data_IF_402792340677
#
_entry.id   IF_402792340677
#
_cell.length_a   1.000
_cell.length_b   1.000
_cell.length_c   1.000
_cell.angle_alpha   90.00
_cell.angle_beta   90.00
_cell.angle_gamma   90.00
#
_symmetry.space_group_name_H-M   'P 1'
#
loop_
_entity.id
_entity.type
_entity.pdbx_description
1 polymer ?
#
# COMPACT_ATOMS: atom_id res chain seq x y z
N UNK A 1 -13.66 -3.20 -23.42
CA UNK A 1 -13.91 -2.79 -22.89
C UNK A 1 -13.59 -3.33 -21.07
N UNK A 2 -12.80 -2.79 -20.32
CA UNK A 2 -11.88 -3.02 -19.32
C UNK A 2 -13.22 -3.65 -17.99
N UNK A 3 -12.44 -4.56 -17.33
CA UNK A 3 -13.27 -5.10 -16.19
C UNK A 3 -13.19 -3.71 -15.12
N UNK A 4 -14.01 -3.28 -14.49
CA UNK A 4 -13.74 -2.08 -13.86
C UNK A 4 -13.57 -2.60 -12.61
N UNK A 5 -13.19 -3.74 -11.96
CA UNK A 5 -12.55 -4.29 -11.03
C UNK A 5 -11.14 -4.16 -10.95
N UNK A 6 -10.31 -4.29 -12.42
CA UNK A 6 -8.95 -4.09 -12.45
C UNK A 6 -7.93 -3.09 -12.50
N UNK A 7 -8.67 -2.18 -11.21
CA UNK A 7 -8.15 -1.12 -10.34
C UNK A 7 -6.86 -2.26 -9.14
N UNK A 8 -6.16 -1.11 -9.58
CA UNK A 8 -5.05 -1.85 -8.55
C UNK A 8 -5.05 -0.78 -7.06
N UNK A 9 -5.11 -1.08 -6.52
CA UNK A 9 -4.95 -0.76 -4.96
C UNK A 9 -3.53 -0.85 -4.44
N UNK A 10 -2.95 0.32 -3.86
CA UNK A 10 -1.79 0.38 -3.61
C UNK A 10 -2.15 1.09 -2.25
N UNK A 11 -0.98 1.14 -1.32
CA UNK A 11 -0.80 2.54 -0.42
C UNK A 11 0.24 3.89 -0.70
N UNK A 12 -0.15 4.86 -0.32
CA UNK A 12 0.52 6.07 -0.83
C UNK A 12 2.21 5.92 -0.98
N UNK A 13 2.85 5.84 -1.29
CA UNK A 13 4.46 5.90 -1.57
C UNK A 13 4.90 5.89 -2.75
N UNK A 14 6.69 5.77 -2.99
CA UNK A 14 7.47 6.15 -3.86
C UNK A 14 8.64 5.94 -3.64
N UNK A 15 9.86 6.68 -4.30
CA UNK A 15 11.13 6.77 -3.82
C UNK A 15 11.59 7.48 -3.33
N UNK A 16 12.91 7.20 -2.33
CA UNK A 16 13.53 8.16 -1.41
C UNK A 16 13.99 9.42 -2.46
N UNK A 17 13.86 10.49 -2.05
CA UNK A 17 14.84 11.85 -2.94
C UNK A 17 16.01 12.42 -1.40
N UNK A 18 16.88 13.01 -2.47
CA UNK A 18 17.94 13.61 -1.16
C UNK A 18 17.55 14.41 -0.32
N UNK A 19 16.11 15.24 -1.10
CA UNK A 19 15.51 16.24 0.40
C UNK A 19 15.12 15.41 1.55
N UNK A 20 14.78 14.14 1.32
CA UNK A 20 14.07 13.03 2.43
C UNK A 20 15.35 12.71 3.23
N UNK A 21 15.18 12.57 4.56
CA UNK A 21 15.95 12.89 5.46
C UNK A 21 16.23 11.09 6.03
N UNK A 22 15.00 10.28 5.74
CA UNK A 22 14.75 9.00 6.14
C UNK A 22 13.83 8.53 5.30
N UNK A 23 13.50 7.23 5.28
CA UNK A 23 12.27 6.26 4.76
C UNK A 23 10.87 6.52 5.39
N UNK A 24 10.59 7.09 6.44
CA UNK A 24 9.63 7.45 6.99
C UNK A 24 9.39 8.95 6.76
N UNK A 25 10.29 9.70 6.31
CA UNK A 25 10.11 11.18 5.30
C UNK A 25 9.53 10.51 3.83
N UNK A 26 9.97 9.87 3.18
CA UNK A 26 9.59 9.34 2.22
C UNK A 26 8.19 8.92 1.83
N UNK A 27 7.82 8.59 3.03
CA UNK A 27 6.30 8.03 2.69
C UNK A 27 5.07 9.00 3.47
N UNK A 28 5.63 9.52 4.11
CA UNK A 28 5.32 10.96 4.91
C UNK A 28 5.32 11.98 3.43
N UNK A 29 6.25 12.48 2.67
CA UNK A 29 6.20 13.03 1.69
C UNK A 29 5.72 12.66 0.40
N UNK A 30 5.57 11.64 0.01
CA UNK A 30 4.62 10.60 -1.10
C UNK A 30 3.01 10.66 -0.69
N UNK A 31 2.98 10.53 0.35
CA UNK A 31 1.45 10.23 1.00
C UNK A 31 0.75 12.10 1.28
N UNK A 32 1.57 13.27 1.44
CA UNK A 32 1.25 14.27 1.47
C UNK A 32 0.87 14.73 -0.42
N UNK A 33 1.72 14.20 -1.20
CA UNK A 33 1.34 14.82 -2.41
C UNK A 33 0.88 13.97 -3.57
N UNK A 34 0.31 12.66 -2.82
CA UNK A 34 -0.74 11.83 -3.88
C UNK A 34 -1.79 12.06 -3.39
N UNK A 35 -2.11 12.31 -2.21
CA UNK A 35 -3.39 11.89 -1.16
C UNK A 35 -3.45 13.17 -0.15
N UNK A 36 -2.93 14.09 -0.12
CA UNK A 36 -2.75 15.41 0.86
C UNK A 36 -2.99 15.39 2.15
N UNK A 37 -2.66 14.43 2.62
CA UNK A 37 -2.57 14.29 4.23
C UNK A 37 -0.93 14.48 4.57
N UNK A 38 -0.91 15.66 5.09
CA UNK A 38 0.40 15.78 6.35
C UNK A 38 0.49 14.72 7.77
N UNK A 39 0.75 13.49 7.13
CA UNK A 39 1.36 12.52 8.24
C UNK A 39 2.18 13.45 9.46
N UNK A 40 3.12 14.76 9.34
CA UNK A 40 3.86 14.82 10.56
C UNK A 40 2.60 15.71 11.65
N UNK A 41 2.12 16.70 10.69
CA UNK A 41 1.21 17.23 11.16
C UNK A 41 -0.49 16.31 11.91
N UNK A 42 -0.55 15.34 11.43
CA UNK A 42 -2.15 14.68 11.39
C UNK A 42 -1.69 12.89 12.14
N UNK A 43 -0.73 12.61 12.12
CA UNK A 43 -0.42 11.61 12.21
C UNK A 43 0.61 10.78 13.38
N UNK A 44 1.02 10.10 13.43
CA UNK A 44 2.00 9.51 14.52
C UNK A 44 2.27 8.01 14.39
N UNK A 45 3.80 7.72 14.25
CA UNK A 45 4.36 6.38 13.49
C UNK A 45 4.09 5.47 14.79
N UNK A 46 3.88 4.73 14.08
CA UNK A 46 3.69 3.64 15.15
C UNK A 46 4.30 2.21 15.17
N UNK A 47 4.70 1.56 13.54
CA UNK A 47 5.81 0.77 13.54
C UNK A 47 6.38 0.68 11.96
N UNK A 48 7.46 0.29 12.09
CA UNK A 48 8.04 -0.19 10.42
C UNK A 48 7.94 -1.56 10.39
N UNK A 49 7.31 -1.58 9.14
CA UNK A 49 7.04 -3.20 8.93
C UNK A 49 8.50 -3.59 8.29
N UNK A 50 8.64 -5.12 8.35
CA UNK A 50 10.10 -5.56 7.86
C UNK A 50 9.82 -5.35 6.17
N UNK A 51 11.64 -5.37 6.18
CA UNK A 51 11.29 -5.22 4.21
C UNK A 51 10.74 -6.15 3.52
N UNK A 52 10.68 -5.57 2.70
CA UNK A 52 9.90 -6.61 1.21
C UNK A 52 10.91 -6.03 0.06
N UNK A 53 10.96 -7.19 -0.39
CA UNK A 53 11.46 -7.66 -2.15
C UNK A 53 10.46 -7.47 -2.68
N UNK A 54 10.48 -6.84 -4.25
CA UNK A 54 9.36 -7.16 -5.40
C UNK A 54 10.06 -8.69 -6.03
N UNK A 55 9.32 -9.03 -6.13
CA UNK A 55 9.64 -10.59 -7.49
C UNK A 55 9.41 -9.96 -8.83
N UNK A 56 10.92 -9.10 -9.33
CA UNK A 56 11.66 -8.59 -10.06
C UNK A 56 12.78 -9.00 -10.94
N UNK A 57 12.75 -9.26 -12.00
CA UNK A 57 14.22 -9.74 -12.45
C UNK A 57 15.07 -8.17 -12.92
N UNK A 58 14.64 -7.17 -11.88
CA UNK A 58 15.18 -5.83 -12.08
C UNK A 58 16.35 -6.00 -11.88
N UNK A 59 17.22 -5.45 -12.38
CA UNK A 59 18.98 -5.70 -12.17
C UNK A 59 19.08 -4.72 -10.84
N UNK A 60 18.56 -3.61 -10.44
CA UNK A 60 18.32 -3.27 -9.60
C UNK A 60 17.55 -3.84 -7.93
N UNK A 61 18.36 -4.35 -6.95
CA UNK A 61 17.49 -4.55 -5.98
C UNK A 61 17.02 -3.81 -5.23
N UNK A 62 15.33 -3.72 -5.60
CA UNK A 62 14.55 -2.69 -4.88
C UNK A 62 13.82 -3.14 -3.75
N UNK A 63 14.23 -2.45 -2.52
CA UNK A 63 13.87 -2.62 -1.26
C UNK A 63 12.44 -1.57 -0.95
N UNK A 64 11.32 -2.27 -0.54
CA UNK A 64 10.26 -1.49 -0.29
C UNK A 64 10.33 -1.69 1.72
N UNK A 65 9.88 -0.46 2.22
CA UNK A 65 9.69 -0.48 3.24
C UNK A 65 8.58 0.23 3.62
N UNK A 66 7.42 -0.76 4.47
CA UNK A 66 6.14 0.26 4.94
C UNK A 66 5.90 0.47 6.25
N UNK A 67 5.54 1.76 6.91
CA UNK A 67 5.21 2.09 7.48
C UNK A 67 3.42 2.45 8.53
N UNK A 68 3.29 1.93 9.53
CA UNK A 68 1.65 2.39 9.86
C UNK A 68 1.76 3.37 10.99
N UNK A 69 0.88 4.00 10.83
CA UNK A 69 0.32 5.55 11.15
C UNK A 69 -0.48 5.16 11.86
N UNK A 70 -0.53 6.38 13.20
CA UNK A 70 -1.85 6.32 13.88
C UNK A 70 -2.77 7.50 13.23
N UNK A 71 -3.34 7.68 12.75
CA UNK A 71 -4.22 9.19 12.35
C UNK A 71 -4.69 9.82 13.69
N UNK A 72 -4.61 11.16 14.15
CA UNK A 72 -5.18 11.30 15.29
C UNK A 72 -5.90 12.43 15.03
N UNK A 73 -5.79 12.79 13.84
CA UNK A 73 -7.05 13.83 13.35
C UNK A 73 -7.71 13.78 11.82
N UNK A 74 -8.83 13.79 11.79
CA UNK A 74 -9.21 13.76 10.12
C UNK A 74 -8.51 14.43 9.18
N UNK A 75 -8.42 14.47 8.13
CA UNK A 75 -8.56 15.45 7.08
C UNK A 75 -9.11 15.06 5.26
N UNK A 76 -9.90 15.49 5.33
CA UNK A 76 -10.08 15.41 3.61
C UNK A 76 -9.10 14.81 2.70
N UNK A 77 -8.96 13.80 1.80
CA UNK A 77 -8.36 13.43 0.82
C UNK A 77 -8.01 14.13 -0.24
N UNK A 78 -6.88 14.97 -0.56
CA UNK A 78 -7.00 15.60 -1.84
C UNK A 78 -6.10 15.11 -2.85
N UNK A 79 -6.34 14.46 -3.50
CA UNK A 79 -5.61 13.83 -5.01
C UNK A 79 -4.66 14.69 -6.16
N UNK A 80 -3.82 14.29 -6.37
CA UNK A 80 -3.04 14.48 -7.71
C UNK A 80 -3.25 14.10 -8.26
N UNK A 81 -2.61 14.59 -9.78
CA UNK A 81 -2.98 14.24 -10.95
C UNK A 81 -2.36 12.71 -11.58
N UNK A 82 -1.13 11.95 -10.41
CA UNK A 82 -0.90 10.62 -10.46
C UNK A 82 -1.99 9.67 -9.92
N UNK A 83 -3.19 10.20 -8.96
CA UNK A 83 -4.01 9.15 -8.58
C UNK A 83 -5.36 9.48 -8.55
N UNK A 84 -6.04 8.45 -9.22
CA UNK A 84 -7.28 8.07 -10.68
C UNK A 84 -8.35 8.29 -9.17
N UNK A 85 -7.95 7.70 -7.70
CA UNK A 85 -8.82 7.58 -6.64
C UNK A 85 -8.36 6.78 -5.61
N UNK A 86 -8.60 7.46 -4.45
CA UNK A 86 -8.26 7.48 -2.51
C UNK A 86 -9.64 6.70 -1.96
N UNK A 87 -9.48 5.84 -1.62
CA UNK A 87 -10.39 5.40 -0.41
C UNK A 87 -10.02 4.98 0.79
N UNK A 88 -10.77 4.70 1.94
CA UNK A 88 -10.91 4.07 3.09
C UNK A 88 -11.40 2.97 3.11
N UNK A 89 -10.37 1.97 3.68
CA UNK A 89 -11.23 0.67 3.83
C UNK A 89 -10.42 0.41 5.06
N UNK A 90 -11.72 -0.60 5.85
CA UNK A 90 -11.32 -1.03 7.19
C UNK A 90 -10.35 -1.86 7.07
N UNK A 91 -9.27 -1.99 8.15
CA UNK A 91 -8.48 -2.69 8.30
C UNK A 91 -8.69 -3.90 8.81
N UNK A 92 -9.53 -3.82 10.47
CA UNK A 92 -9.51 -4.93 11.01
C UNK A 92 -10.51 -6.36 10.31
N UNK A 93 -11.24 -6.17 9.33
CA UNK A 93 -11.42 -7.34 8.67
C UNK A 93 -10.92 -8.01 8.30
N UNK A 94 -9.79 -7.02 7.04
CA UNK A 94 -8.65 -7.38 6.52
C UNK A 94 -7.61 -8.57 7.43
N UNK A 95 -7.29 -8.04 9.05
CA UNK A 95 -6.78 -8.68 9.65
C UNK A 95 -7.04 -9.99 9.97
N UNK A 96 -8.46 -9.92 10.19
CA UNK A 96 -8.82 -10.44 10.23
C UNK A 96 -8.89 -11.98 9.22
N UNK A 97 -8.53 -11.97 7.89
CA UNK A 97 -8.29 -12.65 6.65
C UNK A 97 -9.57 -12.45 6.01
N UNK A 98 -10.75 -11.53 6.45
CA UNK A 98 -11.70 -11.60 5.87
C UNK A 98 -11.58 -10.97 4.38
N UNK A 99 -12.54 -11.01 3.12
CA UNK A 99 -11.98 -10.16 2.21
C UNK A 99 -11.08 -11.23 1.51
N UNK A 100 -9.96 -12.43 1.69
CA UNK A 100 -9.15 -12.92 0.97
C UNK A 100 -9.96 -13.72 -0.38
N UNK A 101 -8.98 -13.28 -1.37
CA UNK A 101 -9.03 -13.64 -2.76
C UNK A 101 -7.98 -13.77 -3.48
N UNK A 102 -8.03 -14.41 -4.70
CA UNK A 102 -6.93 -14.09 -6.37
C UNK A 102 -7.07 -13.41 -6.66
N UNK A 103 -6.23 -12.97 -7.66
CA UNK A 103 -6.20 -11.82 -8.48
C UNK A 103 -5.36 -12.47 -9.55
N UNK A 104 -5.63 -12.78 -10.81
CA UNK A 104 -5.25 -13.37 -12.15
C UNK A 104 -3.96 -12.74 -12.85
N UNK A 105 -3.09 -12.58 -12.59
CA UNK A 105 -1.90 -11.75 -13.19
C UNK A 105 -1.07 -12.74 -14.35
N UNK A 106 -1.25 -12.34 -15.40
CA UNK A 106 -0.56 -12.30 -17.05
C UNK A 106 0.75 -12.18 -17.01
N UNK A 107 1.79 -12.76 -17.32
CA UNK A 107 3.21 -13.04 -17.75
C UNK A 107 3.80 -13.87 -18.21
N UNK A 108 3.95 -13.03 -19.66
CA UNK A 108 4.21 -13.50 -21.07
C UNK A 108 3.61 -15.27 -21.76
N UNK A 109 2.14 -14.75 -21.82
CA UNK A 109 1.08 -15.75 -22.11
C UNK A 109 0.79 -16.81 -21.16
N UNK A 110 1.22 -16.64 -19.68
CA UNK A 110 1.20 -17.88 -18.32
C UNK A 110 0.14 -16.52 -17.44
N UNK A 111 -0.51 -17.20 -17.00
CA UNK A 111 -1.74 -17.07 -15.99
C UNK A 111 -1.34 -17.36 -14.85
N UNK A 112 -1.16 -16.14 -13.60
CA UNK A 112 -0.70 -17.03 -12.03
C UNK A 112 -2.15 -16.36 -11.53
N UNK A 113 -2.17 -17.35 -10.66
CA UNK A 113 -3.39 -16.74 -9.66
C UNK A 113 -2.44 -16.49 -7.89
N UNK A 114 -2.84 -14.52 -8.10
CA UNK A 114 -1.83 -14.47 -6.67
C UNK A 114 -3.02 -13.97 -5.76
N UNK A 115 -2.53 -14.32 -4.63
CA UNK A 115 -3.68 -14.33 -3.53
C UNK A 115 -3.52 -12.72 -3.37
N UNK A 116 -4.99 -12.19 -2.75
CA UNK A 116 -5.24 -10.63 -2.95
C UNK A 116 -6.08 -10.75 -1.40
N UNK A 117 -5.91 -9.28 -1.45
CA UNK A 117 -7.66 -8.94 -0.59
C UNK A 117 -8.66 -7.91 -1.19
N UNK A 118 -10.18 -8.38 -1.17
CA UNK A 118 -11.00 -7.31 -1.65
C UNK A 118 -11.15 -5.98 -0.67
N UNK A 119 -11.07 -5.09 -0.97
CA UNK A 119 -10.86 -3.93 -0.55
C UNK A 119 -12.16 -2.81 -1.26
N UNK A 120 -12.31 -1.69 -0.75
CA UNK A 120 -13.51 -0.55 -0.89
C UNK A 120 -12.80 -0.55 -2.69
N UNK A 121 -13.87 -0.34 -3.21
CA UNK A 121 -13.03 0.29 -4.76
C UNK A 121 -11.78 -0.64 -5.43
N UNK A 122 -11.72 -1.96 -4.89
CA UNK A 122 -10.93 -2.80 -5.73
C UNK A 122 -10.24 -4.11 -4.91
N UNK A 123 -8.89 -4.36 -5.45
CA UNK A 123 -8.40 -5.55 -4.84
C UNK A 123 -6.82 -4.85 -4.84
N UNK A 124 -6.27 -5.54 -3.08
CA UNK A 124 -4.67 -5.41 -3.10
C UNK A 124 -4.00 -6.69 -3.45
N UNK A 125 -3.16 -6.52 -3.97
CA UNK A 125 -2.06 -8.41 -4.27
C UNK A 125 -0.61 -7.18 -4.24
N UNK A 126 0.22 -8.51 -4.88
CA UNK A 126 1.40 -8.45 -4.64
C UNK A 126 2.17 -8.06 -3.59
N UNK A 127 3.20 -6.80 -3.97
CA UNK A 127 3.80 -5.88 -2.65
C UNK A 127 2.80 -5.52 -1.53
N UNK A 128 2.00 -4.97 -1.78
CA UNK A 128 0.45 -4.45 -0.68
C UNK A 128 0.06 -5.58 -0.08
N UNK A 129 -0.57 -6.55 -1.16
CA UNK A 129 -0.58 -7.85 -0.31
C UNK A 129 0.34 -8.31 1.02
N UNK A 130 1.39 -8.10 0.60
CA UNK A 130 2.47 -9.02 1.73
C UNK A 130 2.89 -7.57 2.70
N UNK A 131 2.67 -7.03 2.65
CA UNK A 131 3.04 -5.30 3.38
C UNK A 131 1.08 -6.25 4.73
N UNK A 132 0.21 -6.32 4.21
CA UNK A 132 -0.72 -6.47 5.01
C UNK A 132 -0.63 -7.58 5.44
N UNK A 133 0.11 -8.95 5.00
CA UNK A 133 0.78 -9.88 5.77
C UNK A 133 1.80 -9.87 6.84
N UNK A 134 2.61 -8.91 6.63
CA UNK A 134 3.10 -8.39 7.37
C UNK A 134 2.53 -8.04 9.38
N UNK A 135 1.37 -6.89 8.68
CA UNK A 135 1.12 -6.40 9.63
C UNK A 135 0.40 -7.37 10.73
N UNK A 136 -0.50 -8.83 9.78
CA UNK A 136 -1.42 -9.49 10.23
C UNK A 136 -0.47 -10.55 10.95
N UNK A 137 0.93 -10.55 10.94
CA UNK A 137 2.07 -11.38 11.51
C UNK A 137 2.28 -10.51 12.58
N UNK A 138 2.16 -9.26 12.55
CA UNK A 138 2.47 -8.74 14.01
C UNK A 138 1.18 -8.49 14.83
N UNK A 139 -0.21 -8.76 14.62
CA UNK A 139 -1.47 -8.33 15.31
C UNK A 139 -1.28 -9.52 16.50
N UNK A 140 -1.55 -9.45 17.28
CA UNK A 140 -2.37 -10.63 18.57
C UNK A 140 -3.28 -11.31 18.12
N UNK A 141 -3.63 -12.51 17.86
CA UNK A 141 -4.38 -13.38 17.55
C UNK A 141 -5.28 -13.34 18.95
#
# INVERSE_FOLDING_TARGET
EGDPWSVHMAFPGGRREASDATLLDTAARETLEEVGLDLHALARPIVRLPDVMPYSRMPHRLTVTAFLFALERDAPLALNEEVAAAVWSPLEPILRGEGATTFRFLRDGVAFDLPAFEVEGGVVWGLTYRMIELLRELTPR
#
